data_IF_640252589235
#
_entry.id   IF_640252589235
#
_cell.length_a   1.000
_cell.length_b   1.000
_cell.length_c   1.000
_cell.angle_alpha   90.00
_cell.angle_beta   90.00
_cell.angle_gamma   90.00
#
_symmetry.space_group_name_H-M   'P 1'
#
loop_
_entity.id
_entity.type
_entity.pdbx_description
1 polymer ?
#
# COMPACT_ATOMS: atom_id res chain seq x y z
N UNK A 1 -18.47 4.62 -7.85
CA UNK A 1 -18.79 4.49 -6.39
C UNK A 1 -18.17 2.50 -6.25
N UNK A 2 -17.76 2.60 -4.93
CA UNK A 2 -16.89 1.32 -4.75
C UNK A 2 -17.50 -0.15 -4.67
N UNK A 3 -17.16 -1.43 -5.23
CA UNK A 3 -18.37 -2.15 -5.28
C UNK A 3 -19.10 -2.27 -3.66
N UNK A 4 -18.94 -2.14 -2.49
CA UNK A 4 -19.39 -2.21 -0.80
C UNK A 4 -20.46 -1.04 -0.71
N UNK A 5 -20.17 0.08 -1.74
CA UNK A 5 -21.39 0.82 -1.55
C UNK A 5 -22.11 0.40 -2.42
N UNK A 6 -22.34 0.16 -3.29
CA UNK A 6 -23.40 -0.84 -3.97
C UNK A 6 -24.31 -1.75 -3.49
N UNK A 7 -23.51 -2.60 -3.15
CA UNK A 7 -24.10 -3.65 -2.03
C UNK A 7 -25.26 -2.75 -1.18
N UNK A 8 -24.55 -2.06 -0.48
CA UNK A 8 -25.53 -1.65 1.13
C UNK A 8 -26.60 -0.32 -0.09
N UNK A 9 -26.31 0.18 -0.85
CA UNK A 9 -27.18 1.03 -1.65
C UNK A 9 -28.48 0.19 -2.76
N UNK A 10 -28.23 -0.77 -2.99
CA UNK A 10 -28.61 -1.03 -4.00
C UNK A 10 -28.76 -2.59 -4.31
N UNK A 11 -28.40 -3.15 -2.91
CA UNK A 11 -28.66 -4.68 -2.68
C UNK A 11 -28.20 -6.14 -3.56
N UNK A 12 -27.00 -5.51 -4.46
CA UNK A 12 -26.20 -6.15 -4.74
C UNK A 12 -25.54 -7.23 -4.20
N UNK A 13 -25.77 -8.53 -4.67
CA UNK A 13 -24.70 -9.65 -4.23
C UNK A 13 -23.10 -9.08 -5.08
N UNK A 14 -22.26 -8.63 -4.03
CA UNK A 14 -20.93 -9.34 -4.31
C UNK A 14 -20.76 -10.30 -4.52
N UNK A 15 -20.41 -10.58 -5.96
CA UNK A 15 -19.68 -12.06 -6.07
C UNK A 15 -18.16 -11.51 -6.24
N UNK A 16 -17.58 -13.06 -5.14
CA UNK A 16 -16.32 -12.70 -5.00
C UNK A 16 -15.65 -13.31 -6.62
N UNK A 17 -14.31 -12.67 -6.72
CA UNK A 17 -14.10 -13.08 -8.01
C UNK A 17 -12.98 -13.95 -7.81
N UNK A 18 -13.57 -15.37 -8.63
CA UNK A 18 -12.92 -16.91 -8.53
C UNK A 18 -11.09 -16.64 -8.70
N UNK A 19 -10.69 -16.90 -8.34
CA UNK A 19 -8.99 -17.23 -8.31
C UNK A 19 -8.39 -15.85 -7.97
N UNK A 20 -9.01 -14.57 -6.81
CA UNK A 20 -8.68 -13.71 -6.16
C UNK A 20 -8.07 -13.98 -5.35
N UNK A 21 -6.34 -13.17 -5.09
CA UNK A 21 -5.54 -13.54 -3.87
C UNK A 21 -6.49 -13.29 -2.31
N UNK A 22 -6.91 -11.94 -2.39
CA UNK A 22 -7.93 -11.82 -1.26
C UNK A 22 -9.63 -11.53 -1.65
N UNK A 23 -10.36 -12.44 -0.57
CA UNK A 23 -11.39 -11.92 -0.19
C UNK A 23 -11.68 -11.21 0.74
N UNK A 24 -13.38 -10.84 0.45
CA UNK A 24 -14.05 -9.57 1.43
C UNK A 24 -13.90 -10.66 2.85
N UNK A 25 -14.46 -11.42 2.63
CA UNK A 25 -14.71 -12.47 3.76
C UNK A 25 -12.74 -12.20 4.93
N UNK A 26 -11.68 -12.36 3.86
CA UNK A 26 -10.17 -11.94 4.75
C UNK A 26 -10.37 -10.94 5.40
N UNK A 27 -10.45 -9.95 4.62
CA UNK A 27 -10.63 -8.50 4.85
C UNK A 27 -11.27 -7.95 5.88
N UNK A 28 -12.55 -8.55 6.02
CA UNK A 28 -13.45 -8.23 7.20
C UNK A 28 -13.07 -9.03 8.42
N UNK A 29 -12.25 -9.98 7.97
CA UNK A 29 -11.63 -10.80 9.71
C UNK A 29 -10.56 -9.70 10.38
N UNK A 30 -9.87 -9.11 9.12
CA UNK A 30 -8.66 -8.15 9.36
C UNK A 30 -9.06 -6.77 9.76
N UNK A 31 -10.49 -6.79 10.40
CA UNK A 31 -10.88 -5.20 11.16
C UNK A 31 -10.29 -5.13 12.39
N UNK A 32 -9.88 -3.94 12.94
CA UNK A 32 -9.21 -3.41 14.09
C UNK A 32 -10.70 -3.31 15.11
N UNK A 33 -10.38 -4.30 16.21
CA UNK A 33 -11.62 -4.24 17.25
C UNK A 33 -10.42 -4.00 18.22
N UNK A 34 -11.32 -2.62 18.72
CA UNK A 34 -10.67 -1.74 19.82
C UNK A 34 -9.32 -0.87 19.78
N UNK A 35 -8.85 -0.58 20.83
CA UNK A 35 -7.63 0.32 20.77
C UNK A 35 -6.28 0.19 19.73
N UNK A 36 -5.80 0.92 19.10
CA UNK A 36 -4.38 0.57 18.70
C UNK A 36 -3.36 0.55 19.63
N UNK A 37 -1.83 -0.12 19.82
CA UNK A 37 -0.90 -0.40 20.53
C UNK A 37 -0.06 1.11 19.65
N UNK A 38 0.39 1.51 20.33
CA UNK A 38 1.40 2.76 19.76
C UNK A 38 2.71 2.00 18.53
N UNK A 39 2.53 2.55 17.49
CA UNK A 39 3.39 2.64 16.40
C UNK A 39 5.25 2.68 16.89
N UNK A 40 5.42 1.29 16.34
CA UNK A 40 6.85 1.37 16.23
C UNK A 40 7.53 2.01 15.07
N UNK A 41 6.67 1.82 13.73
CA UNK A 41 7.24 1.95 12.43
C UNK A 41 6.08 2.55 11.87
N UNK A 42 6.29 3.47 10.74
CA UNK A 42 5.46 3.77 9.88
C UNK A 42 5.94 4.07 8.42
N UNK A 43 5.52 3.23 7.22
CA UNK A 43 5.56 3.27 6.03
C UNK A 43 4.69 4.33 4.78
N UNK A 44 4.98 4.59 4.20
CA UNK A 44 3.85 5.03 3.27
C UNK A 44 4.88 4.31 1.87
N UNK A 45 3.65 3.30 1.36
CA UNK A 45 4.34 3.13 0.38
C UNK A 45 3.15 3.52 -1.50
N UNK A 46 4.11 3.56 -2.35
CA UNK A 46 3.63 4.51 -3.22
C UNK A 46 4.11 3.96 -4.47
N UNK A 47 2.79 3.51 -5.53
CA UNK A 47 2.71 3.46 -6.66
C UNK A 47 2.42 4.04 -7.66
N UNK A 48 3.55 5.14 -8.01
CA UNK A 48 3.57 6.25 -9.16
C UNK A 48 2.82 5.57 -10.60
N UNK A 49 2.06 6.47 -11.25
CA UNK A 49 1.56 6.09 -12.29
C UNK A 49 2.87 6.11 -13.56
N UNK A 50 2.94 5.51 -14.34
CA UNK A 50 3.80 5.07 -15.59
C UNK A 50 3.64 6.51 -16.41
N UNK A 51 2.54 7.09 -16.50
CA UNK A 51 2.34 8.12 -17.71
C UNK A 51 1.63 9.47 -16.66
N UNK A 52 1.89 10.69 -17.38
CA UNK A 52 1.20 11.90 -16.88
C UNK A 52 -0.61 12.11 -17.37
N UNK A 53 -0.50 10.63 -18.02
CA UNK A 53 -2.68 10.63 -18.23
C UNK A 53 -2.73 9.06 -17.60
N UNK A 54 -1.92 9.17 -16.79
CA UNK A 54 -2.00 7.42 -16.26
C UNK A 54 -2.74 7.36 -15.14
N UNK A 55 -3.66 6.52 -14.73
CA UNK A 55 -4.62 6.30 -13.65
C UNK A 55 -4.12 6.77 -12.41
N UNK A 56 -4.34 6.32 -11.26
CA UNK A 56 -4.22 6.87 -9.86
C UNK A 56 -2.71 6.61 -9.52
N UNK A 57 -2.39 7.27 -8.39
CA UNK A 57 -1.00 7.37 -7.79
C UNK A 57 -1.70 6.49 -6.90
N UNK A 58 -1.22 5.12 -6.39
CA UNK A 58 -1.59 4.25 -5.42
C UNK A 58 -0.48 4.84 -4.10
N UNK A 59 -1.43 5.62 -2.91
CA UNK A 59 -0.67 6.31 -1.72
C UNK A 59 -1.14 5.20 -0.28
N UNK A 60 -0.44 4.35 0.08
CA UNK A 60 -1.09 3.88 1.26
C UNK A 60 -0.38 3.79 2.27
N UNK A 61 -0.71 4.32 4.00
CA UNK A 61 -0.16 4.67 4.56
C UNK A 61 -0.41 3.07 5.88
N UNK A 62 0.83 2.49 6.38
CA UNK A 62 0.54 1.32 6.79
C UNK A 62 1.64 1.55 8.15
N UNK A 63 1.53 1.18 9.31
CA UNK A 63 2.40 1.13 10.60
C UNK A 63 2.37 -0.49 10.97
N UNK A 64 3.62 -0.55 12.06
CA UNK A 64 3.52 -1.79 12.64
C UNK A 64 3.65 -1.54 14.25
N UNK A 65 2.97 -1.79 14.69
CA UNK A 65 2.78 -1.77 15.97
C UNK A 65 3.64 -2.41 16.89
N UNK A 66 3.61 -2.10 18.31
CA UNK A 66 4.61 -2.88 19.73
C UNK A 66 3.70 -3.85 19.40
N UNK A 67 2.97 -4.60 19.29
CA UNK A 67 2.51 -6.08 18.83
C UNK A 67 3.00 -6.64 17.87
N UNK A 68 3.82 -6.05 16.39
CA UNK A 68 4.29 -6.76 15.70
C UNK A 68 3.45 -7.15 14.64
N UNK A 69 2.20 -6.43 14.37
CA UNK A 69 1.22 -6.54 13.58
C UNK A 69 1.51 -5.35 12.93
N UNK A 70 0.91 -5.78 11.70
CA UNK A 70 1.04 -4.50 10.58
C UNK A 70 -0.45 -3.98 10.38
N UNK A 71 -0.51 -2.56 10.58
CA UNK A 71 -2.06 -2.10 10.45
C UNK A 71 -1.99 -0.94 9.79
N UNK A 72 -3.01 -1.42 8.13
CA UNK A 72 -3.15 -0.55 7.06
C UNK A 72 -4.18 1.15 7.97
N UNK A 73 -3.38 1.84 7.63
CA UNK A 73 -3.99 3.40 8.08
C UNK A 73 -4.48 4.24 7.48
N UNK A 74 -3.82 4.59 6.19
CA UNK A 74 -4.73 5.39 5.28
C UNK A 74 -4.51 5.46 3.95
N UNK A 75 -5.73 5.43 2.88
CA UNK A 75 -5.81 5.34 1.87
C UNK A 75 -5.79 6.70 1.38
N UNK A 76 -4.55 7.22 0.56
CA UNK A 76 -4.57 8.44 0.34
C UNK A 76 -4.10 8.59 -1.22
N UNK A 77 -4.52 7.87 -1.73
CA UNK A 77 -4.38 7.49 -3.19
C UNK A 77 -5.50 9.06 -3.91
N UNK A 78 -4.40 9.23 -5.18
CA UNK A 78 -4.51 10.58 -5.71
C UNK A 78 -5.39 9.66 -7.10
N UNK A 79 -6.45 10.33 -8.26
CA UNK A 79 -6.56 10.06 -9.38
C UNK A 79 -5.93 11.16 -10.60
N UNK A 80 -5.68 10.85 -11.27
CA UNK A 80 -5.57 11.76 -12.38
C UNK A 80 -4.44 12.78 -11.92
N UNK A 81 -4.06 12.66 -10.82
CA UNK A 81 -3.23 13.90 -10.63
C UNK A 81 -1.43 13.88 -11.38
N UNK A 82 -1.02 15.11 -11.71
CA UNK A 82 0.26 15.81 -12.15
C UNK A 82 1.22 14.92 -11.00
N UNK A 83 2.42 15.14 -12.04
CA UNK A 83 3.92 14.46 -11.14
C UNK A 83 3.67 15.02 -9.76
N UNK A 84 3.44 16.65 -9.72
CA UNK A 84 4.35 17.59 -8.85
C UNK A 84 2.60 17.00 -7.91
N UNK A 85 1.36 17.09 -8.43
CA UNK A 85 0.10 16.82 -7.51
C UNK A 85 0.41 15.40 -6.73
N UNK A 86 0.36 14.56 -6.96
CA UNK A 86 0.64 12.90 -6.54
C UNK A 86 1.95 13.13 -5.40
N UNK A 87 3.47 14.09 -5.97
CA UNK A 87 3.86 14.12 -4.83
C UNK A 87 3.95 15.11 -3.72
N UNK A 88 3.12 15.81 -3.97
CA UNK A 88 2.62 16.59 -2.67
C UNK A 88 1.88 15.90 -2.11
N UNK A 89 0.97 14.56 -2.48
CA UNK A 89 0.17 14.12 -1.65
C UNK A 89 0.89 13.03 -0.92
N UNK A 90 1.76 12.81 -1.41
CA UNK A 90 3.12 12.02 -0.87
C UNK A 90 3.53 12.79 0.51
N UNK A 91 4.13 13.47 0.26
CA UNK A 91 4.70 14.34 1.15
C UNK A 91 4.00 14.89 2.38
N UNK A 92 2.37 15.26 1.91
CA UNK A 92 1.57 15.01 3.04
C UNK A 92 1.07 13.88 3.67
N UNK A 93 1.22 13.26 3.16
CA UNK A 93 0.76 11.72 4.11
C UNK A 93 1.66 11.23 4.80
N UNK A 94 3.00 11.56 4.36
CA UNK A 94 4.38 11.13 5.04
C UNK A 94 4.47 12.08 5.91
N UNK A 95 3.81 13.46 6.18
CA UNK A 95 3.95 14.49 7.46
C UNK A 95 2.91 14.16 8.39
N UNK A 96 1.68 13.98 8.29
CA UNK A 96 0.41 13.82 8.75
C UNK A 96 0.83 12.68 9.47
N UNK A 97 1.37 11.28 9.14
CA UNK A 97 1.79 10.07 9.47
C UNK A 97 3.08 10.37 10.53
N UNK A 98 3.94 11.02 9.81
CA UNK A 98 5.31 11.00 10.39
C UNK A 98 5.83 9.89 10.13
N UNK A 99 6.04 9.74 9.06
CA UNK A 99 6.56 8.46 8.29
C UNK A 99 7.86 8.11 8.51
N UNK A 100 8.35 7.22 9.31
CA UNK A 100 9.77 6.76 8.97
C UNK A 100 10.61 6.29 7.87
N UNK A 101 9.38 6.18 6.57
CA UNK A 101 10.11 5.95 5.08
C UNK A 101 8.65 5.61 4.08
N UNK A 102 9.08 6.18 3.09
CA UNK A 102 8.57 6.53 1.58
C UNK A 102 8.91 5.43 0.83
N UNK A 103 8.25 4.09 0.51
CA UNK A 103 8.20 3.21 -0.37
C UNK A 103 8.19 3.40 -1.63
N UNK A 104 8.47 4.05 -2.55
CA UNK A 104 7.85 4.14 -4.24
C UNK A 104 8.52 3.04 -4.84
N UNK A 105 7.63 2.00 -6.03
CA UNK A 105 7.73 1.78 -7.11
C UNK A 105 8.71 2.45 -8.18
N UNK A 106 10.09 1.75 -8.53
CA UNK A 106 10.61 2.50 -9.98
C UNK A 106 10.36 2.04 -10.68
N UNK A 107 9.32 2.44 -11.71
CA UNK A 107 8.89 2.22 -12.85
C UNK A 107 9.77 2.81 -13.69
N UNK A 108 9.42 2.60 -15.36
CA UNK A 108 10.50 2.67 -16.46
C UNK A 108 11.38 4.62 -16.12
N UNK A 109 11.00 5.45 -15.16
CA UNK A 109 11.76 6.47 -15.06
C UNK A 109 12.22 6.78 -13.76
N UNK A 110 12.86 5.85 -12.64
CA UNK A 110 13.30 5.96 -11.29
C UNK A 110 13.77 7.08 -10.68
N UNK A 111 14.71 7.77 -11.68
CA UNK A 111 15.66 8.86 -10.88
C UNK A 111 14.45 9.98 -11.53
N UNK A 112 13.28 10.00 -11.63
CA UNK A 112 12.13 10.94 -11.93
C UNK A 112 11.49 10.90 -11.12
N UNK A 113 10.79 9.49 -10.27
CA UNK A 113 10.18 9.16 -9.46
C UNK A 113 10.94 10.24 -8.04
N UNK A 114 12.39 9.89 -8.35
CA UNK A 114 13.18 10.46 -6.76
C UNK A 114 12.63 12.01 -6.88
N UNK A 115 13.14 12.40 -8.07
CA UNK A 115 13.24 13.70 -8.56
C UNK A 115 12.37 14.71 -8.51
N UNK A 116 11.52 13.89 -8.51
CA UNK A 116 9.70 14.59 -8.19
C UNK A 116 9.21 14.39 -7.16
N UNK A 117 9.59 13.79 -6.03
CA UNK A 117 9.13 13.60 -4.81
C UNK A 117 10.32 14.44 -3.60
N UNK A 118 11.27 14.64 -4.54
CA UNK A 118 12.68 15.30 -4.03
C UNK A 118 12.03 16.88 -4.33
N UNK A 119 11.65 17.48 -4.79
CA UNK A 119 10.72 17.92 -5.54
C UNK A 119 9.49 18.89 -4.75
N UNK A 120 8.81 17.91 -4.46
CA UNK A 120 7.51 18.57 -3.11
C UNK A 120 8.37 18.28 -1.88
N UNK A 121 9.06 17.55 -1.01
CA UNK A 121 10.05 17.53 0.01
C UNK A 121 11.47 17.17 -0.16
N UNK A 122 12.54 17.84 -0.17
CA UNK A 122 13.92 17.38 -0.05
C UNK A 122 14.23 16.06 1.47
N UNK A 123 13.49 16.72 1.84
CA UNK A 123 13.53 15.75 3.49
C UNK A 123 13.06 14.29 3.68
N UNK A 124 12.19 14.14 2.33
CA UNK A 124 11.62 12.92 2.06
C UNK A 124 12.17 11.63 2.25
N UNK A 125 12.30 10.57 3.09
CA UNK A 125 13.45 9.58 3.19
C UNK A 125 12.54 8.68 2.39
N UNK A 126 13.03 8.74 1.07
CA UNK A 126 12.61 7.59 0.07
C UNK A 126 13.79 6.30 -0.68
N UNK A 127 12.76 5.44 0.14
CA UNK A 127 13.52 4.10 -0.55
C UNK A 127 12.95 3.94 -2.16
N UNK A 128 13.56 3.80 -3.36
CA UNK A 128 13.04 3.87 -4.50
C UNK A 128 13.36 1.70 -4.20
N UNK A 129 11.94 1.02 -4.72
CA UNK A 129 12.04 -0.74 -5.35
C UNK A 129 12.10 -0.54 -6.14
N UNK A 130 12.46 -2.07 -6.73
CA UNK A 130 12.22 -2.20 -8.28
C UNK A 130 11.04 -3.62 -8.05
N UNK A 131 10.32 -3.26 -9.17
CA UNK A 131 9.57 -4.81 -9.15
C UNK A 131 10.62 -5.83 -9.84
N UNK A 132 11.27 -6.51 -9.32
CA UNK A 132 12.09 -8.04 -9.98
C UNK A 132 10.96 -9.31 -10.20
N UNK A 133 9.66 -9.18 -9.76
CA UNK A 133 8.67 -10.49 -9.71
C UNK A 133 7.23 -9.91 -10.11
N UNK A 134 6.41 -10.80 -10.87
CA UNK A 134 5.67 -10.13 -11.36
C UNK A 134 4.23 -9.76 -9.85
N UNK A 135 3.35 -9.07 -10.26
CA UNK A 135 2.39 -8.51 -9.37
C UNK A 135 2.34 -9.69 -8.42
N UNK A 136 1.72 -10.83 -9.01
CA UNK A 136 1.01 -11.82 -7.73
C UNK A 136 2.35 -12.42 -6.75
N UNK A 137 3.14 -12.94 -7.72
CA UNK A 137 4.18 -13.53 -6.72
C UNK A 137 5.01 -12.41 -5.74
N UNK A 138 4.60 -10.96 -5.97
CA UNK A 138 5.05 -9.83 -4.74
C UNK A 138 3.89 -10.06 -3.76
N UNK A 139 2.45 -10.23 -4.65
CA UNK A 139 1.50 -9.67 -3.48
C UNK A 139 1.40 -11.48 -2.40
N UNK A 140 1.94 -12.20 -2.97
CA UNK A 140 1.42 -13.96 -2.14
C UNK A 140 2.38 -13.82 -0.55
N UNK A 141 3.43 -12.59 -0.11
CA UNK A 141 3.86 -13.38 0.93
C UNK A 141 3.24 -12.02 1.46
N UNK A 142 2.73 -11.22 1.10
CA UNK A 142 1.88 -10.60 1.74
C UNK A 142 0.16 -11.24 2.17
N UNK A 143 -0.11 -11.51 1.20
CA UNK A 143 -1.71 -12.30 1.43
C UNK A 143 -0.84 -13.40 2.64
N UNK A 144 0.13 -13.99 2.79
CA UNK A 144 0.01 -14.84 4.08
C UNK A 144 0.27 -14.55 5.49
N UNK A 145 0.61 -12.68 5.03
CA UNK A 145 0.63 -12.44 6.85
C UNK A 145 -1.27 -11.96 7.07
N UNK A 146 -1.38 -11.72 5.82
CA UNK A 146 -3.25 -11.47 6.47
C UNK A 146 -3.42 -12.75 6.89
N UNK A 147 -3.50 -13.88 6.25
CA UNK A 147 -4.15 -15.12 6.43
C UNK A 147 -3.36 -15.83 8.06
N UNK A 148 -2.67 -15.11 8.89
CA UNK A 148 -1.93 -15.48 9.86
C UNK A 148 -2.32 -14.62 10.71
N UNK A 149 -3.07 -13.60 10.77
CA UNK A 149 -3.50 -12.61 11.76
C UNK A 149 -2.27 -11.32 12.12
N UNK A 150 -1.05 -11.54 11.05
CA UNK A 150 -0.12 -10.28 11.28
C UNK A 150 -0.66 -9.05 10.01
N UNK A 151 -1.81 -9.21 9.73
CA UNK A 151 -1.88 -7.63 8.72
C UNK A 151 -3.34 -6.77 9.80
N UNK A 152 -3.92 -6.20 9.64
CA UNK A 152 -5.14 -5.71 9.93
C UNK A 152 -5.39 -4.03 9.48
N UNK A 153 -6.70 -4.35 9.60
CA UNK A 153 -6.93 -2.31 8.66
C UNK A 153 -7.86 -1.74 9.52
N UNK A 154 -7.31 -0.20 10.13
CA UNK A 154 -7.71 0.01 11.08
C UNK A 154 -9.27 1.03 10.43
N UNK A 155 -10.07 0.76 9.47
CA UNK A 155 -10.78 1.37 8.64
C UNK A 155 -11.29 0.59 7.78
N UNK A 156 -11.94 1.00 7.23
CA UNK A 156 -12.76 0.39 5.74
C UNK A 156 -12.05 1.50 4.42
N UNK A 157 -11.56 0.20 3.47
CA UNK A 157 -10.67 1.40 2.75
C UNK A 157 -10.96 1.09 1.13
N UNK A 158 -12.15 1.44 0.64
CA UNK A 158 -13.28 0.34 -0.49
C UNK A 158 -12.32 0.68 -1.38
N UNK A 159 -11.78 1.57 -1.47
CA UNK A 159 -10.88 1.69 -3.21
C UNK A 159 -9.84 0.89 -2.94
N UNK A 160 -9.39 0.64 -2.38
CA UNK A 160 -8.00 -0.14 -1.85
C UNK A 160 -8.54 -1.90 -1.49
N UNK A 161 -9.41 -2.08 -1.19
CA UNK A 161 -10.40 -3.22 -0.34
C UNK A 161 -10.56 -3.69 -2.05
N UNK A 162 -11.59 -3.33 -2.95
CA UNK A 162 -11.75 -3.47 -3.75
C UNK A 162 -10.74 -3.80 -5.13
N UNK A 163 -9.37 -3.13 -5.04
CA UNK A 163 -8.57 -3.57 -5.96
C UNK A 163 -7.77 -4.91 -5.17
N UNK A 164 -7.36 -4.86 -4.11
CA UNK A 164 -6.57 -6.34 -3.62
C UNK A 164 -7.89 -7.25 -3.95
N UNK A 165 -9.17 -7.47 -3.49
CA UNK A 165 -10.18 -8.48 -4.26
C UNK A 165 -9.90 -8.56 -5.82
N UNK A 166 -9.67 -8.39 -6.29
CA UNK A 166 -9.25 -8.05 -8.10
C UNK A 166 -7.84 -8.74 -8.41
N UNK A 167 -7.11 -9.00 -7.32
CA UNK A 167 -5.22 -9.45 -7.69
C UNK A 167 -5.32 -10.78 -8.26
N UNK A 168 -5.14 -11.64 -9.08
CA UNK A 168 -5.08 -12.57 -9.41
C UNK A 168 -4.28 -13.36 -8.96
N UNK A 169 -4.57 -14.47 -8.48
CA UNK A 169 -3.45 -15.63 -7.91
C UNK A 169 -2.47 -16.13 -9.29
N UNK A 170 -3.32 -16.58 -10.82
CA UNK A 170 -2.30 -16.43 -11.49
C UNK A 170 -1.43 -15.31 -12.30
N UNK A 171 -1.69 -14.37 -11.90
CA UNK A 171 -1.33 -13.16 -12.44
C UNK A 171 -2.48 -12.16 -13.24
N UNK A 172 -2.22 -11.06 -12.87
CA UNK A 172 -3.29 -10.08 -13.97
C UNK A 172 -4.23 -9.35 -13.25
N UNK A 173 -5.36 -8.98 -13.15
CA UNK A 173 -5.88 -7.96 -12.59
C UNK A 173 -7.82 -7.92 -12.75
N UNK A 174 -8.65 -8.04 -12.10
CA UNK A 174 -9.92 -8.09 -12.77
C UNK A 174 -10.67 -7.30 -11.95
N UNK A 175 -10.60 -6.43 -10.71
CA UNK A 175 -10.85 -5.09 -10.21
C UNK A 175 -10.98 -3.88 -10.85
N UNK A 176 -11.97 -2.91 -10.55
CA UNK A 176 -11.96 -1.40 -10.53
C UNK A 176 -10.62 -1.00 -11.46
N UNK A 177 -10.67 -0.33 -12.47
CA UNK A 177 -9.27 0.61 -13.09
C UNK A 177 -8.62 -0.11 -14.09
N UNK A 178 -7.62 0.08 -14.55
CA UNK A 178 -6.76 -0.67 -15.40
C UNK A 178 -5.83 -1.24 -14.80
N UNK A 179 -5.59 -0.73 -13.22
CA UNK A 179 -4.58 -1.10 -12.79
C UNK A 179 -4.72 -0.99 -11.24
N UNK A 180 -4.28 -2.29 -10.45
CA UNK A 180 -4.74 -2.16 -8.86
C UNK A 180 -3.59 -0.76 -8.14
N UNK A 181 -3.40 0.33 -8.09
CA UNK A 181 -2.21 0.96 -7.98
C UNK A 181 -2.37 1.22 -6.27
N UNK A 182 -3.56 1.05 -5.44
CA UNK A 182 -3.23 1.41 -4.19
C UNK A 182 -3.08 -0.08 -3.90
N UNK A 183 -3.64 -1.60 -4.46
CA UNK A 183 -3.19 -2.63 -3.90
C UNK A 183 -1.51 -2.75 -4.14
N UNK A 184 -0.83 -2.47 -5.08
CA UNK A 184 0.52 -2.29 -5.57
C UNK A 184 1.23 -1.57 -4.46
N UNK A 185 0.50 -0.25 -4.26
CA UNK A 185 1.13 0.38 -3.26
C UNK A 185 1.19 0.02 -1.73
N UNK A 186 0.09 -0.47 -1.22
CA UNK A 186 -0.16 -1.31 0.19
C UNK A 186 0.71 -2.37 0.27
N UNK A 187 0.99 -3.66 -1.22
CA UNK A 187 2.07 -4.59 -0.81
C UNK A 187 3.42 -3.99 -0.45
N UNK A 188 3.91 -2.74 -1.43
CA UNK A 188 5.36 -2.32 -1.05
C UNK A 188 5.36 -1.49 0.72
N UNK A 189 4.35 -1.65 1.04
CA UNK A 189 4.39 -0.52 2.39
C UNK A 189 4.33 -2.01 3.55
N UNK A 190 3.59 -2.52 3.23
CA UNK A 190 3.48 -3.90 4.13
C UNK A 190 5.12 -4.65 3.91
N UNK A 191 5.21 -5.23 2.10
CA UNK A 191 6.60 -5.58 2.22
C UNK A 191 7.96 -5.13 3.20
N UNK A 192 7.70 -3.87 3.29
CA UNK A 192 8.68 -3.23 3.84
C UNK A 192 8.50 -3.05 5.22
N UNK A 193 7.63 -3.25 5.94
CA UNK A 193 7.60 -2.89 7.20
C UNK A 193 7.31 -4.55 8.31
N UNK A 194 7.13 -5.77 7.28
CA UNK A 194 6.84 -6.97 7.87
C UNK A 194 7.82 -8.16 7.25
N UNK A 195 8.43 -7.85 6.08
CA UNK A 195 9.11 -9.14 5.29
C UNK A 195 10.53 -8.34 5.04
N UNK A 196 10.88 -7.14 4.74
CA UNK A 196 12.73 -6.82 4.71
C UNK A 196 13.22 -7.26 6.13
N UNK A 197 14.44 -7.73 6.00
CA UNK A 197 15.53 -7.75 6.66
C UNK A 197 15.73 -6.79 7.82
N UNK A 198 15.66 -6.40 8.79
CA UNK A 198 15.27 -5.49 10.29
C UNK A 198 16.91 -5.28 9.98
N UNK A 199 17.20 -3.95 9.44
CA UNK A 199 18.43 -3.62 10.04
C UNK A 199 18.68 -3.22 10.82
N UNK A 200 19.33 -3.93 11.87
CA UNK A 200 19.78 -3.26 13.02
C UNK A 200 20.83 -2.24 13.44
N UNK A 201 20.82 -1.22 14.03
CA UNK A 201 22.23 -0.45 14.01
C UNK A 201 23.68 -1.03 14.26
N UNK A 202 24.03 -1.74 13.31
CA UNK A 202 25.62 -2.18 14.20
C UNK A 202 26.44 -1.06 14.49
N UNK A 203 25.88 -0.86 16.54
CA UNK A 203 27.03 0.46 16.90
C UNK A 203 28.50 0.11 16.72
N UNK A 204 29.08 0.45 16.02
CA UNK A 204 31.03 0.08 15.89
C UNK A 204 31.37 1.02 17.06
N UNK A 205 31.80 -0.05 18.13
CA UNK A 205 32.35 0.71 19.49
C UNK A 205 33.72 0.30 19.16
N UNK A 206 34.11 1.53 18.71
CA UNK A 206 35.68 1.84 18.38
C UNK A 206 36.44 1.74 19.73
N UNK A 207 37.43 0.85 19.56
CA UNK A 207 38.38 0.50 21.10
C UNK A 207 39.33 1.51 20.22
#
# INVERSE_FOLDING_TARGET
GSLLGRQELDGELIEEVEGALWSRALLERCRVVGTLPDARRVIVGVDPPASATGDACGIVVAELGADGIGTVRADCSVEKASPEQWARAVAQAAAAWRADRVVAEKNNGGDMVRSVLRGADIALPVKLVHASRGKAARAEPVLACYETGRVRHAGQFPALEDQLCGVMAGGGYAGPGRSPDRADALVWALTELLLAPVCEPRVRLTW
#
